data_IF_125435311638
#
_entry.id   IF_125435311638
#
_cell.length_a   1.000
_cell.length_b   1.000
_cell.length_c   1.000
_cell.angle_alpha   90.00
_cell.angle_beta   90.00
_cell.angle_gamma   90.00
#
_symmetry.space_group_name_H-M   'P 1'
#
loop_
_entity.id
_entity.type
_entity.pdbx_description
1 polymer ?
#
# COMPACT_ATOMS: atom_id res chain seq x y z
N UNK A 1 16.31 42.32 16.26
CA UNK A 1 16.58 41.67 15.32
C UNK A 1 16.04 40.50 15.01
N UNK A 2 14.47 40.35 14.10
CA UNK A 2 13.79 39.20 13.95
C UNK A 2 14.74 38.57 12.59
N UNK A 3 14.28 37.52 12.88
CA UNK A 3 14.86 36.47 11.94
C UNK A 3 13.80 36.13 10.95
N UNK A 4 14.03 36.34 9.62
CA UNK A 4 13.04 36.45 8.23
C UNK A 4 12.39 34.90 8.73
N UNK A 5 11.11 34.90 8.21
CA UNK A 5 10.77 34.07 8.72
C UNK A 5 11.01 33.13 7.11
N UNK A 6 11.19 32.00 8.09
CA UNK A 6 12.20 31.32 6.95
C UNK A 6 10.74 30.43 6.22
N UNK A 7 11.03 30.24 4.53
CA UNK A 7 10.22 30.15 3.63
C UNK A 7 9.33 28.63 4.13
N UNK A 8 8.34 28.42 3.70
CA UNK A 8 7.70 27.47 4.37
C UNK A 8 7.96 26.44 3.52
N UNK A 9 7.96 24.88 4.68
CA UNK A 9 8.67 23.77 3.96
C UNK A 9 7.90 23.43 2.81
N UNK A 10 6.49 23.55 2.21
CA UNK A 10 5.83 23.66 1.23
C UNK A 10 6.49 24.27 0.34
N UNK A 11 7.21 25.40 0.17
CA UNK A 11 7.41 26.26 -0.90
C UNK A 11 8.68 25.94 -1.77
N UNK A 12 9.53 24.67 -1.23
CA UNK A 12 10.32 24.19 -1.66
C UNK A 12 10.31 22.53 -1.89
N UNK A 13 8.88 22.26 -1.89
CA UNK A 13 8.64 20.87 -2.40
C UNK A 13 7.14 20.65 -3.45
N UNK A 14 7.65 20.08 -4.36
CA UNK A 14 6.71 19.96 -5.24
C UNK A 14 5.22 18.58 -5.16
N UNK A 15 5.03 17.68 -4.13
CA UNK A 15 4.43 16.89 -3.48
C UNK A 15 4.56 16.90 -1.85
N UNK A 16 3.20 16.30 -1.28
CA UNK A 16 3.06 15.72 0.17
C UNK A 16 2.29 14.81 0.31
N UNK A 17 3.03 13.83 0.68
CA UNK A 17 2.42 12.30 0.92
C UNK A 17 2.02 12.24 2.49
N UNK A 18 0.69 11.56 2.57
CA UNK A 18 0.14 11.51 3.74
C UNK A 18 0.20 10.43 4.32
N UNK A 19 0.34 10.17 5.43
CA UNK A 19 -0.14 8.48 6.11
C UNK A 19 -1.74 8.92 6.73
N UNK A 20 -2.50 8.18 6.68
CA UNK A 20 -3.96 7.91 6.55
C UNK A 20 -4.30 7.50 7.60
N UNK A 21 -3.84 6.34 8.57
CA UNK A 21 -4.79 6.08 9.82
C UNK A 21 -3.99 6.98 10.95
N UNK A 22 -4.85 7.89 11.85
CA UNK A 22 -4.33 8.70 12.69
C UNK A 22 -3.52 10.24 12.43
N UNK A 23 -3.74 10.22 10.99
CA UNK A 23 -3.05 11.62 10.51
C UNK A 23 -4.17 12.05 10.02
N UNK A 24 -4.86 11.57 8.50
CA UNK A 24 -5.89 12.38 7.66
C UNK A 24 -7.27 11.01 8.34
N UNK A 25 -7.44 10.36 8.92
CA UNK A 25 -8.69 10.28 9.96
C UNK A 25 -7.95 9.32 11.32
N UNK A 26 -8.97 8.70 11.84
CA UNK A 26 -9.35 8.04 12.99
C UNK A 26 -10.23 6.87 12.72
N UNK A 27 -10.73 6.13 12.13
CA UNK A 27 -11.28 5.37 11.92
C UNK A 27 -12.19 5.35 11.05
N UNK A 28 -14.02 5.98 11.16
CA UNK A 28 -14.78 6.46 10.27
C UNK A 28 -14.76 7.38 10.33
N UNK A 29 -13.54 8.55 11.25
CA UNK A 29 -13.63 10.22 11.67
C UNK A 29 -12.62 10.79 10.92
N UNK A 30 -12.62 11.33 9.92
CA UNK A 30 -12.12 12.65 9.35
C UNK A 30 -11.76 13.73 10.68
N UNK A 31 -9.59 13.31 10.40
CA UNK A 31 -9.33 14.68 11.40
C UNK A 31 -9.52 16.41 10.76
N UNK A 32 -10.12 16.83 11.59
CA UNK A 32 -10.94 18.32 10.94
C UNK A 32 -10.11 19.00 10.04
N UNK A 33 -9.00 19.14 10.13
CA UNK A 33 -8.14 19.86 9.43
C UNK A 33 -8.02 19.20 7.98
N UNK A 34 -7.89 18.20 7.73
CA UNK A 34 -7.41 17.34 7.15
C UNK A 34 -8.18 17.59 5.36
N UNK A 35 -9.46 17.67 5.28
CA UNK A 35 -10.05 18.36 4.16
C UNK A 35 -9.37 19.76 3.77
N UNK A 36 -9.62 20.75 4.47
CA UNK A 36 -9.01 22.08 4.04
C UNK A 36 -7.75 22.32 4.16
N UNK A 37 -6.68 21.70 4.64
CA UNK A 37 -5.46 21.40 4.45
C UNK A 37 -5.41 21.06 2.73
N UNK A 38 -5.71 19.39 2.47
CA UNK A 38 -5.43 18.61 1.23
C UNK A 38 -6.25 19.27 0.11
N UNK A 39 -7.20 20.36 0.39
CA UNK A 39 -7.47 21.24 -0.45
C UNK A 39 -6.61 22.68 -0.93
N UNK A 40 -5.87 23.22 -0.12
CA UNK A 40 -5.09 24.43 0.00
C UNK A 40 -3.57 24.33 -0.46
N UNK A 41 -3.50 22.54 -0.48
CA UNK A 41 -2.16 22.45 -1.23
C UNK A 41 -2.10 22.40 -2.30
N UNK A 42 -3.51 21.53 -2.61
CA UNK A 42 -3.56 21.22 -4.29
C UNK A 42 -3.37 22.23 -5.41
N UNK A 43 -4.58 23.85 -4.16
CA UNK A 43 -5.08 24.80 -4.75
C UNK A 43 -3.36 25.35 -5.10
N UNK A 44 -2.59 25.30 -4.34
CA UNK A 44 -1.10 25.94 -4.24
C UNK A 44 -0.35 25.22 -5.80
N UNK A 45 -0.56 24.32 -6.16
CA UNK A 45 -0.46 23.37 -7.22
C UNK A 45 1.02 22.27 -6.27
N UNK A 46 0.43 21.69 -5.48
CA UNK A 46 1.32 20.82 -4.53
C UNK A 46 0.36 20.00 -4.79
N UNK A 47 0.63 18.61 -4.94
CA UNK A 47 0.89 17.56 -5.34
C UNK A 47 0.04 16.18 -4.24
N UNK A 48 -0.91 15.97 -4.45
CA UNK A 48 -0.99 15.02 -2.78
C UNK A 48 -1.06 13.63 -2.91
N UNK A 49 -0.55 12.87 -2.26
CA UNK A 49 -0.60 11.46 -2.65
C UNK A 49 -0.48 11.12 -0.66
N UNK A 50 -1.27 9.57 -0.75
CA UNK A 50 -1.79 9.21 0.52
C UNK A 50 -0.70 7.69 0.45
N UNK A 51 -0.61 7.38 1.65
CA UNK A 51 0.84 6.03 1.62
C UNK A 51 -0.04 5.33 3.37
N UNK A 52 -0.06 4.49 2.70
CA UNK A 52 -0.45 3.32 4.41
C UNK A 52 -0.57 2.12 4.13
N UNK A 53 0.23 1.80 5.12
CA UNK A 53 0.50 0.37 5.85
C UNK A 53 -0.47 -0.70 5.22
N UNK A 54 -1.65 -0.45 5.73
CA UNK A 54 -2.50 -1.17 5.32
C UNK A 54 -2.97 -2.32 4.34
N UNK A 55 -2.43 -3.31 4.12
CA UNK A 55 -2.33 -4.35 2.85
C UNK A 55 -3.53 -4.44 2.63
N UNK A 56 -4.96 -4.68 3.37
CA UNK A 56 -6.00 -5.79 2.86
C UNK A 56 -6.75 -4.73 2.31
N UNK A 57 -6.41 -3.73 2.07
CA UNK A 57 -7.53 -2.74 1.45
C UNK A 57 -7.20 -2.45 -0.07
N UNK A 58 -8.38 -2.31 -1.15
CA UNK A 58 -7.89 -2.34 -2.35
C UNK A 58 -7.52 -0.38 -2.66
N UNK A 59 -6.68 0.20 -3.21
CA UNK A 59 -6.86 1.37 -3.29
C UNK A 59 -7.80 2.22 -3.83
N UNK A 60 -8.72 1.74 -4.50
CA UNK A 60 -10.22 2.07 -5.01
C UNK A 60 -11.10 2.28 -4.13
N UNK A 61 -11.02 1.45 -2.82
CA UNK A 61 -11.88 1.41 -1.58
C UNK A 61 -11.19 2.53 -0.61
N UNK A 62 -10.16 2.34 -0.44
CA UNK A 62 -9.87 3.97 -0.08
C UNK A 62 -9.83 5.49 -0.55
N UNK A 63 -9.54 5.26 -2.02
CA UNK A 63 -10.01 6.46 -2.47
C UNK A 63 -11.56 7.00 -2.03
N UNK A 64 -12.45 5.92 -2.49
CA UNK A 64 -13.55 5.99 -2.35
C UNK A 64 -13.58 6.76 -1.21
N UNK A 65 -13.71 5.96 0.22
CA UNK A 65 -13.47 6.65 1.44
C UNK A 65 -12.98 8.07 1.66
N UNK A 66 -11.90 8.20 0.91
CA UNK A 66 -11.21 9.94 1.20
C UNK A 66 -12.03 10.65 0.76
N UNK A 67 -12.91 10.11 -0.74
CA UNK A 67 -13.67 11.10 -1.41
C UNK A 67 -15.32 11.28 -0.48
N UNK A 68 -15.88 10.51 0.01
CA UNK A 68 -16.48 10.49 1.70
C UNK A 68 -16.68 11.16 2.61
N UNK A 69 -15.21 11.46 2.88
CA UNK A 69 -14.47 12.49 4.24
C UNK A 69 -14.12 13.58 3.53
N UNK A 70 -14.85 13.83 2.21
CA UNK A 70 -14.91 15.17 1.94
C UNK A 70 -13.17 15.54 1.44
N UNK A 71 -12.13 14.34 0.80
CA UNK A 71 -10.62 14.63 0.52
C UNK A 71 -10.89 13.68 -0.94
N UNK A 72 -10.97 14.63 -2.00
CA UNK A 72 -11.15 14.33 -3.44
C UNK A 72 -9.86 13.34 -3.51
N UNK A 73 -10.03 11.96 -3.54
CA UNK A 73 -8.99 11.31 -4.16
C UNK A 73 -8.89 10.40 -5.45
N UNK A 74 -7.96 9.97 -5.88
CA UNK A 74 -8.26 9.27 -7.42
C UNK A 74 -7.25 7.46 -6.46
N UNK A 75 -7.63 6.48 -7.10
CA UNK A 75 -7.23 5.31 -7.05
C UNK A 75 -5.42 5.78 -7.10
N UNK A 76 -4.56 6.50 -8.30
CA UNK A 76 -3.50 6.69 -8.66
C UNK A 76 -3.22 7.41 -7.63
N UNK A 77 -3.79 8.30 -6.37
CA UNK A 77 -3.20 8.79 -5.42
C UNK A 77 -2.80 8.23 -4.42
N UNK A 78 -3.14 7.22 -3.96
CA UNK A 78 -3.49 5.94 -2.68
C UNK A 78 -2.31 4.95 -3.11
N UNK A 79 -1.17 5.34 -2.18
CA UNK A 79 0.19 3.73 -2.48
C UNK A 79 -0.30 2.86 -1.07
N UNK A 80 -0.67 1.67 -1.28
CA UNK A 80 -0.51 0.61 -0.12
C UNK A 80 0.82 -0.26 -0.17
N UNK A 81 0.95 -0.88 1.14
CA UNK A 81 1.92 -1.76 1.34
C UNK A 81 1.91 -3.08 0.33
N UNK A 82 0.94 -3.31 -0.26
CA UNK A 82 0.38 -4.41 -0.91
C UNK A 82 0.76 -3.88 -2.03
N UNK A 83 0.62 -2.80 -2.75
CA UNK A 83 1.31 -2.22 -4.05
C UNK A 83 2.62 -2.16 -4.35
N UNK A 84 3.37 -1.58 -2.75
CA UNK A 84 4.93 -1.76 -3.07
C UNK A 84 5.40 -3.14 -2.77
N UNK A 85 5.04 -3.78 -2.22
CA UNK A 85 5.72 -5.59 -2.03
C UNK A 85 5.03 -5.78 -3.39
N UNK A 86 4.22 -6.07 -4.09
CA UNK A 86 3.81 -6.60 -5.44
C UNK A 86 4.68 -5.94 -6.55
N UNK A 87 5.34 -4.44 -6.07
CA UNK A 87 5.58 -3.93 -7.13
C UNK A 87 7.19 -4.64 -7.16
N UNK A 88 7.49 -4.17 -6.03
CA UNK A 88 9.15 -4.96 -5.14
C UNK A 88 9.45 -6.02 -6.11
N UNK A 89 8.21 -7.43 -5.53
CA UNK A 89 8.85 -8.30 -6.23
C UNK A 89 8.86 -8.61 -7.58
N UNK A 90 8.38 -7.91 -8.64
CA UNK A 90 7.97 -7.70 -10.02
C UNK A 90 9.09 -7.36 -10.91
N UNK A 91 9.67 -6.04 -9.52
CA UNK A 91 10.82 -5.49 -9.87
C UNK A 91 12.08 -6.46 -10.03
N UNK A 92 12.36 -6.99 -8.63
CA UNK A 92 13.25 -8.23 -8.39
C UNK A 92 13.33 -9.63 -9.34
N UNK A 93 12.27 -10.05 -9.40
CA UNK A 93 12.27 -11.47 -9.83
C UNK A 93 11.76 -11.63 -11.19
N UNK A 94 10.81 -10.67 -11.93
CA UNK A 94 10.28 -10.12 -13.15
C UNK A 94 9.18 -11.09 -13.13
N UNK A 95 8.66 -10.65 -14.66
CA UNK A 95 7.65 -11.15 -14.65
C UNK A 95 7.54 -13.11 -14.56
N UNK A 96 6.19 -13.67 -14.25
CA UNK A 96 5.71 -15.12 -14.59
C UNK A 96 6.48 -15.66 -13.70
N UNK A 97 7.14 -14.75 -12.10
CA UNK A 97 7.67 -15.76 -11.00
C UNK A 97 6.30 -15.66 -10.52
N UNK A 98 6.51 -16.79 -10.12
CA UNK A 98 5.48 -17.73 -8.92
C UNK A 98 5.67 -16.91 -7.59
N UNK A 99 4.11 -16.81 -6.83
CA UNK A 99 4.51 -16.26 -6.02
C UNK A 99 3.07 -17.07 -4.87
N UNK A 100 3.29 -17.63 -4.04
CA UNK A 100 2.48 -17.91 -2.46
C UNK A 100 2.21 -16.44 -2.16
N UNK A 101 1.31 -16.53 -2.34
CA UNK A 101 0.60 -15.48 -0.92
C UNK A 101 -0.39 -15.46 0.27
N UNK A 102 0.25 -15.28 1.04
CA UNK A 102 -0.35 -15.12 2.80
C UNK A 102 -0.78 -13.92 3.42
N UNK A 103 -1.93 -13.06 2.30
CA UNK A 103 -2.54 -12.22 2.77
C UNK A 103 -3.74 -12.53 1.92
N UNK A 104 -4.55 -11.15 2.20
CA UNK A 104 -6.25 -11.29 1.48
C UNK A 104 -5.77 -11.21 -0.30
N UNK A 105 -7.00 -11.49 -0.89
CA UNK A 105 -6.84 -11.84 -1.85
C UNK A 105 -6.96 -10.54 -3.02
N UNK A 106 -6.99 -9.14 -2.50
CA UNK A 106 -5.96 -8.01 -3.24
C UNK A 106 -5.24 -8.08 -3.41
N UNK A 107 -4.27 -8.86 -2.67
CA UNK A 107 -2.53 -9.11 -2.69
C UNK A 107 -2.30 -10.13 -4.29
N UNK A 108 -3.05 -11.28 -4.07
CA UNK A 108 -3.40 -12.07 -5.48
C UNK A 108 -3.61 -11.35 -7.20
N UNK A 109 -4.58 -10.32 -6.74
CA UNK A 109 -4.99 -9.36 -8.18
C UNK A 109 -4.05 -8.23 -8.73
N UNK A 110 -2.82 -7.88 -7.50
CA UNK A 110 -2.02 -7.31 -7.37
C UNK A 110 -1.01 -7.81 -8.02
N UNK A 111 -0.48 -8.87 -8.11
CA UNK A 111 0.35 -9.78 -7.92
C UNK A 111 0.00 -10.06 -9.69
N UNK A 112 -1.24 -10.27 -10.17
CA UNK A 112 -1.40 -10.90 -11.22
C UNK A 112 -1.04 -9.50 -12.48
N UNK A 113 -1.93 -8.60 -11.47
CA UNK A 113 -1.72 -7.15 -12.52
C UNK A 113 -0.41 -6.65 -12.83
N UNK A 114 0.55 -6.98 -11.96
CA UNK A 114 1.97 -7.02 -12.22
C UNK A 114 2.92 -8.07 -13.14
N UNK A 115 2.17 -9.49 -13.78
CA UNK A 115 2.78 -10.20 -14.32
C UNK A 115 3.24 -11.24 -13.14
N UNK A 116 3.16 -11.27 -12.38
CA UNK A 116 3.25 -12.39 -11.27
C UNK A 116 2.28 -13.50 -11.72
N UNK A 117 2.73 -14.80 -10.73
CA UNK A 117 2.32 -16.29 -11.03
C UNK A 117 1.44 -16.46 -9.79
N UNK A 118 0.28 -15.95 -9.24
CA UNK A 118 -0.16 -16.53 -7.98
C UNK A 118 -0.80 -17.95 -7.47
N UNK A 119 0.38 -18.79 -6.52
CA UNK A 119 0.08 -20.37 -6.20
C UNK A 119 -0.69 -20.36 -4.90
N UNK A 120 -0.73 -21.41 -4.23
CA UNK A 120 -1.85 -21.36 -3.44
C UNK A 120 -1.00 -22.74 -2.25
N UNK A 121 0.10 -23.04 -2.84
CA UNK A 121 0.85 -24.24 -2.06
C UNK A 121 2.05 -24.72 -2.37
N UNK A 122 3.33 -25.04 -1.59
CA UNK A 122 4.64 -24.95 -1.40
C UNK A 122 5.02 -25.86 -2.94
N UNK A 123 3.98 -27.18 -2.86
CA UNK A 123 4.33 -27.80 -4.09
C UNK A 123 4.31 -27.32 -5.73
N UNK A 124 3.31 -26.01 -5.60
CA UNK A 124 3.73 -25.23 -6.69
C UNK A 124 5.04 -24.57 -6.96
N UNK A 125 5.91 -25.44 -6.21
CA UNK A 125 7.39 -24.14 -6.17
C UNK A 125 7.65 -23.07 -6.25
N UNK A 126 6.85 -22.32 -5.52
CA UNK A 126 6.60 -20.65 -5.70
C UNK A 126 8.58 -20.51 -5.16
N UNK A 127 8.31 -19.21 -6.32
CA UNK A 127 9.77 -18.32 -5.79
C UNK A 127 9.97 -17.27 -4.76
N UNK A 128 9.01 -17.10 -4.43
CA UNK A 128 8.71 -16.07 -3.45
C UNK A 128 7.28 -16.25 -2.71
N UNK A 129 7.20 -15.49 -1.65
CA UNK A 129 6.15 -15.70 -0.30
C UNK A 129 6.02 -14.04 -0.62
N UNK A 130 4.77 -13.66 -0.26
CA UNK A 130 4.60 -11.97 -0.23
C UNK A 130 3.05 -12.50 1.20
N UNK A 131 3.88 -12.30 2.61
CA UNK A 131 2.87 -11.93 3.47
C UNK A 131 2.47 -10.57 3.85
N UNK A 132 0.96 -10.67 4.48
CA UNK A 132 0.94 -9.95 4.50
C UNK A 132 -0.81 -9.93 5.39
N UNK A 133 -1.23 -8.36 6.29
CA UNK A 133 -2.24 -8.64 6.97
C UNK A 133 -3.20 -9.46 6.39
N UNK A 134 -3.93 -10.18 6.96
CA UNK A 134 -5.43 -11.02 6.65
C UNK A 134 -5.99 -11.55 7.69
N UNK A 135 -7.03 -10.90 8.36
CA UNK A 135 -7.72 -11.38 9.33
C UNK A 135 -8.43 -12.67 9.55
N UNK A 136 -8.20 -13.07 8.24
CA UNK A 136 -9.15 -14.73 8.13
C UNK A 136 -8.44 -15.56 7.13
N UNK A 137 -6.89 -15.12 7.43
CA UNK A 137 -6.04 -16.24 6.90
C UNK A 137 -6.05 -17.44 7.74
N UNK A 138 -6.04 -18.88 6.66
CA UNK A 138 -6.40 -19.82 7.60
C UNK A 138 -4.54 -20.28 7.54
N UNK A 139 -4.80 -21.10 8.82
CA UNK A 139 -3.45 -21.74 9.70
C UNK A 139 -2.53 -22.68 8.54
N UNK A 140 -3.54 -23.50 7.54
CA UNK A 140 -3.38 -24.08 6.45
C UNK A 140 -1.97 -23.23 5.50
N UNK A 141 -2.93 -21.76 5.49
CA UNK A 141 -2.28 -20.94 4.03
C UNK A 141 -0.70 -20.22 4.95
N UNK A 142 -0.69 -20.24 5.97
CA UNK A 142 1.03 -19.95 6.75
C UNK A 142 1.59 -21.12 7.06
N UNK A 143 1.81 -22.16 6.84
CA UNK A 143 1.91 -23.40 6.89
C UNK A 143 2.67 -23.86 5.54
N UNK A 144 1.43 -23.41 4.30
CA UNK A 144 2.37 -23.86 3.26
C UNK A 144 3.34 -22.55 2.71
N UNK A 145 3.12 -21.56 3.22
CA UNK A 145 4.25 -20.25 3.35
C UNK A 145 5.57 -21.07 3.79
N UNK A 146 5.76 -21.78 4.83
CA UNK A 146 6.36 -21.70 5.86
C UNK A 146 7.62 -22.90 5.51
N UNK A 147 6.42 -23.54 4.49
CA UNK A 147 6.99 -24.90 3.79
C UNK A 147 8.17 -24.36 2.54
N UNK A 148 7.11 -22.97 1.29
CA UNK A 148 7.72 -22.60 0.24
C UNK A 148 9.14 -21.87 0.77
N UNK A 149 9.54 -21.22 1.98
CA UNK A 149 10.07 -20.29 2.55
C UNK A 149 11.10 -21.54 2.71
N UNK A 150 11.40 -22.38 3.98
CA UNK A 150 12.21 -23.94 3.82
C UNK A 150 12.61 -23.98 2.58
N UNK A 151 11.70 -24.28 1.62
CA UNK A 151 12.60 -24.90 0.39
C UNK A 151 13.40 -23.79 -0.70
N UNK A 152 13.80 -22.52 -0.18
CA UNK A 152 14.49 -21.59 -0.97
C UNK A 152 13.55 -20.52 -1.57
N UNK A 153 12.09 -20.32 -0.88
CA UNK A 153 11.70 -19.02 -1.73
C UNK A 153 12.09 -18.06 -1.05
N UNK A 154 11.69 -16.96 -1.69
CA UNK A 154 12.15 -15.42 -0.90
C UNK A 154 11.25 -15.07 0.07
N UNK A 155 10.79 -14.87 1.11
CA UNK A 155 10.05 -13.74 1.85
C UNK A 155 10.42 -12.61 1.74
N UNK A 156 9.08 -11.92 1.35
CA UNK A 156 8.65 -10.70 1.22
C UNK A 156 7.53 -10.46 2.21
N UNK A 157 7.88 -9.07 2.96
CA UNK A 157 6.56 -8.67 4.11
C UNK A 157 6.06 -7.49 3.30
N UNK A 158 4.58 -7.34 3.79
CA UNK A 158 4.16 -6.09 3.26
C UNK A 158 4.10 -4.91 4.42
N UNK A 159 4.31 -5.48 5.49
CA UNK A 159 4.01 -4.44 6.87
C UNK A 159 5.18 -5.32 7.60
#
# INVERSE_FOLDING_TARGET
>A
MTRPMTEALIDSHDAALFDLDGVVYLGSEVVPAAPATMSRLRANGVGVGFVTNNAARATTVVADQLTDMGIPAAPSDVVSSAEAVTALVATEMGQGTRVLIAATSNVDDLARKRGLVPVHGADEHPQAVIQGYDPEIEWSRLEEAAFAVQAGARWYASN
#
